data_IF_391170705748
#
_entry.id   IF_391170705748
#
_cell.length_a   1.000
_cell.length_b   1.000
_cell.length_c   1.000
_cell.angle_alpha   90.00
_cell.angle_beta   90.00
_cell.angle_gamma   90.00
#
_symmetry.space_group_name_H-M   'P 1'
#
loop_
_entity.id
_entity.type
_entity.pdbx_description
1 polymer ?
#
# COMPACT_ATOMS: atom_id res chain seq x y z
N UNK A 1 8.16 28.23 16.23
CA UNK A 1 7.16 28.26 14.70
C UNK A 1 5.99 28.23 14.83
N UNK A 2 5.32 29.20 13.92
CA UNK A 2 4.14 29.89 13.90
C UNK A 2 2.98 28.61 13.60
N UNK A 3 2.13 29.34 13.67
CA UNK A 3 0.64 28.27 13.09
C UNK A 3 0.77 28.20 11.98
N UNK A 4 1.28 28.21 10.90
CA UNK A 4 1.43 28.44 9.14
C UNK A 4 1.91 27.51 9.09
N UNK A 5 3.50 26.88 9.71
CA UNK A 5 3.98 25.88 9.71
C UNK A 5 2.85 24.41 10.16
N UNK A 6 1.97 24.47 11.31
CA UNK A 6 1.32 24.07 11.43
C UNK A 6 -0.11 23.72 10.70
N UNK A 7 -0.93 24.28 9.99
CA UNK A 7 -1.49 24.29 9.02
C UNK A 7 -1.14 23.35 7.48
N UNK A 8 0.02 24.48 7.27
CA UNK A 8 0.70 23.41 6.11
C UNK A 8 0.58 21.81 6.17
N UNK A 9 1.61 22.01 7.39
CA UNK A 9 1.77 20.07 7.92
C UNK A 9 0.55 19.22 7.57
N UNK A 10 -0.82 19.85 7.97
CA UNK A 10 -2.20 19.04 7.95
C UNK A 10 -2.31 19.19 6.74
N UNK A 11 -2.50 20.23 5.90
CA UNK A 11 -2.69 20.17 4.74
C UNK A 11 -1.87 18.90 3.53
N UNK A 12 -0.38 19.07 3.49
CA UNK A 12 0.02 17.96 3.47
C UNK A 12 -0.56 16.35 3.75
N UNK A 13 -0.46 16.23 5.27
CA UNK A 13 -1.03 15.17 6.09
C UNK A 13 -2.70 14.47 5.10
N UNK A 14 -3.52 15.68 4.79
CA UNK A 14 -4.89 15.79 4.39
C UNK A 14 -4.70 15.15 2.72
N UNK A 15 -3.69 15.81 2.38
CA UNK A 15 -3.52 15.23 0.87
C UNK A 15 -2.75 14.03 0.37
N UNK A 16 -2.15 13.65 1.43
CA UNK A 16 -1.46 12.16 1.51
C UNK A 16 -2.62 11.45 1.66
N UNK A 17 -3.54 11.40 3.14
CA UNK A 17 -4.53 10.76 2.93
C UNK A 17 -5.47 10.33 2.05
N UNK A 18 -5.64 11.15 1.41
CA UNK A 18 -6.44 11.23 -0.13
C UNK A 18 -5.91 10.41 -0.88
N UNK A 19 -4.43 10.24 -1.36
CA UNK A 19 -3.49 9.72 -2.30
C UNK A 19 -4.17 8.15 -1.69
N UNK A 20 -4.06 7.94 -0.34
CA UNK A 20 -4.34 6.01 0.16
C UNK A 20 -5.93 5.88 -0.21
N UNK A 21 -6.88 6.62 0.54
CA UNK A 21 -8.34 6.30 0.23
C UNK A 21 -8.58 6.52 -1.48
N UNK A 22 -7.99 7.03 -2.07
CA UNK A 22 -8.09 7.19 -3.72
C UNK A 22 -7.20 5.58 -4.09
N UNK A 23 -6.57 4.96 -3.78
CA UNK A 23 -5.56 4.06 -3.75
C UNK A 23 -7.18 2.87 -3.73
N UNK A 24 -7.58 3.15 -2.48
CA UNK A 24 -8.48 1.89 -1.71
C UNK A 24 -9.61 2.05 -2.77
N UNK A 25 -10.26 2.92 -3.08
CA UNK A 25 -11.47 3.10 -3.88
C UNK A 25 -11.04 2.71 -5.84
N UNK A 26 -10.15 2.78 -6.00
CA UNK A 26 -9.46 2.47 -6.90
C UNK A 26 -9.33 0.63 -7.55
N UNK A 27 -8.89 0.16 -6.30
CA UNK A 27 -8.66 -1.54 -5.91
C UNK A 27 -10.30 -2.18 -6.08
N UNK A 28 -10.91 -1.30 -5.45
CA UNK A 28 -12.57 -1.84 -5.42
C UNK A 28 -13.16 -1.47 -6.30
N UNK A 29 -13.14 -0.18 -7.19
CA UNK A 29 -13.88 -0.35 -8.59
C UNK A 29 -13.18 -1.64 -9.69
N UNK A 30 -11.47 -2.37 -9.30
CA UNK A 30 -11.17 -3.01 -10.26
C UNK A 30 -10.56 -1.83 -11.61
N UNK A 31 -10.29 -0.74 -11.03
CA UNK A 31 -9.63 0.24 -11.97
C UNK A 31 -8.17 0.32 -11.78
N UNK A 32 -7.48 -0.63 -12.63
CA UNK A 32 -5.80 -0.39 -12.75
C UNK A 32 -5.24 1.28 -13.51
N UNK A 33 -5.83 1.10 -14.13
CA UNK A 33 -5.53 2.86 -14.13
C UNK A 33 -5.76 3.90 -13.55
N UNK A 34 -6.87 4.02 -12.94
CA UNK A 34 -6.51 5.07 -11.52
C UNK A 34 -6.28 4.34 -10.32
N UNK A 35 -5.83 3.30 -10.09
CA UNK A 35 -4.74 2.86 -8.82
C UNK A 35 -3.69 3.49 -9.65
N UNK A 36 -3.19 2.76 -11.02
CA UNK A 36 -1.42 3.35 -11.55
C UNK A 36 -1.42 4.91 -11.18
N UNK A 37 -2.53 5.63 -11.37
CA UNK A 37 -2.38 7.20 -11.15
C UNK A 37 -1.96 7.74 -10.43
N UNK A 38 -1.83 7.01 -9.36
CA UNK A 38 -1.62 7.49 -7.40
C UNK A 38 0.09 7.39 -7.87
N UNK A 39 0.83 6.44 -8.72
CA UNK A 39 2.15 6.46 -8.36
C UNK A 39 3.34 7.55 -9.91
N UNK A 40 4.24 7.44 -9.42
CA UNK A 40 5.67 8.24 -10.13
C UNK A 40 5.35 7.21 -11.57
N UNK A 41 5.76 8.12 -12.01
CA UNK A 41 5.93 7.21 -13.73
C UNK A 41 7.20 5.98 -13.70
N UNK A 42 8.08 6.64 -12.48
CA UNK A 42 9.21 5.92 -12.58
C UNK A 42 8.94 4.77 -11.32
N UNK A 43 7.90 4.94 -10.82
CA UNK A 43 7.77 3.84 -9.32
C UNK A 43 8.00 2.51 -8.99
N UNK A 44 8.69 1.97 -7.93
CA UNK A 44 8.67 0.72 -7.68
C UNK A 44 7.58 0.50 -6.98
N UNK A 45 7.03 -0.57 -7.43
CA UNK A 45 5.72 -1.48 -6.61
C UNK A 45 6.28 -3.27 -6.55
N UNK A 46 6.35 -3.48 -5.12
CA UNK A 46 7.10 -5.36 -4.88
C UNK A 46 5.69 -5.46 -3.76
N UNK A 47 5.18 -6.25 -4.34
CA UNK A 47 3.75 -7.29 -4.28
C UNK A 47 4.40 -8.43 -2.61
N UNK A 48 3.11 -8.80 -2.26
CA UNK A 48 3.12 -9.81 -0.92
C UNK A 48 3.77 -10.93 -1.53
N UNK A 49 4.33 -11.32 -2.82
CA UNK A 49 4.99 -12.51 -2.81
C UNK A 49 6.51 -12.42 -3.59
N UNK A 50 6.55 -10.98 -3.29
CA UNK A 50 7.99 -10.93 -4.13
C UNK A 50 8.38 -10.36 -5.16
N UNK A 51 7.31 -10.04 -6.19
CA UNK A 51 7.32 -9.66 -7.43
C UNK A 51 7.52 -7.79 -7.43
N UNK A 52 8.32 -7.65 -8.13
CA UNK A 52 8.64 -6.29 -8.75
C UNK A 52 8.36 -5.59 -9.74
N UNK A 53 7.45 -4.98 -9.74
CA UNK A 53 6.94 -4.21 -10.97
C UNK A 53 7.18 -2.96 -10.74
N UNK A 54 7.87 -2.34 -12.41
CA UNK A 54 8.54 -1.32 -12.47
C UNK A 54 8.05 -0.08 -13.03
N UNK A 55 7.46 0.75 -12.73
CA UNK A 55 6.94 2.07 -13.79
C UNK A 55 5.34 1.90 -13.43
N UNK A 56 5.04 2.90 -13.71
CA UNK A 56 3.25 2.53 -13.73
C UNK A 56 2.70 2.47 -14.63
N UNK A 57 3.26 2.32 -16.06
CA UNK A 57 2.67 1.21 -17.10
C UNK A 57 2.92 -0.56 -16.94
N UNK A 58 3.86 -0.86 -16.21
CA UNK A 58 3.92 -2.04 -15.85
C UNK A 58 2.96 -2.28 -14.72
N UNK A 59 2.76 -1.48 -13.70
CA UNK A 59 2.25 -1.28 -12.58
C UNK A 59 0.05 -1.46 -13.06
N UNK A 60 0.15 -0.62 -13.94
CA UNK A 60 -1.16 -0.82 -14.60
C UNK A 60 -1.71 -2.28 -15.05
N UNK A 61 -0.77 -2.84 -16.05
CA UNK A 61 -0.81 -3.78 -16.45
C UNK A 61 -0.58 -5.24 -15.27
N UNK A 62 -0.32 -5.04 -14.64
CA UNK A 62 -0.33 -6.42 -13.46
C UNK A 62 -1.47 -6.07 -12.48
N UNK A 63 -1.85 -4.77 -12.12
CA UNK A 63 -3.06 -5.02 -11.05
C UNK A 63 -4.10 -5.24 -12.38
N UNK A 64 -4.62 -4.94 -13.30
CA UNK A 64 -5.38 -5.04 -14.50
C UNK A 64 -5.55 -6.98 -14.52
N UNK A 65 -4.30 -7.41 -14.75
CA UNK A 65 -4.21 -8.83 -14.99
C UNK A 65 -4.60 -9.62 -13.37
N UNK A 66 -4.60 -9.35 -12.35
CA UNK A 66 -4.46 -9.58 -10.74
C UNK A 66 -6.38 -9.36 -10.69
N UNK A 67 -7.00 -8.59 -11.52
CA UNK A 67 -8.47 -8.62 -11.38
C UNK A 67 -9.40 -9.25 -11.94
N UNK A 68 -8.78 -9.96 -13.28
CA UNK A 68 -9.02 -10.74 -13.93
C UNK A 68 -10.03 -11.87 -13.47
N UNK A 69 -8.80 -12.50 -12.40
CA UNK A 69 -9.31 -13.59 -11.86
C UNK A 69 -9.25 -13.33 -10.38
N UNK A 70 -8.08 -13.75 -9.57
CA UNK A 70 -8.05 -13.50 -8.31
C UNK A 70 -8.81 -12.57 -7.45
N UNK A 71 -8.55 -11.28 -7.87
CA UNK A 71 -9.27 -10.12 -7.23
C UNK A 71 -10.65 -10.03 -8.04
N UNK A 72 -10.84 -10.47 -8.70
CA UNK A 72 -12.17 -9.75 -9.63
C UNK A 72 -13.46 -9.57 -8.47
N UNK A 73 -13.14 -10.40 -7.60
CA UNK A 73 -14.59 -10.23 -6.32
C UNK A 73 -13.92 -9.81 -4.98
N UNK A 74 -13.11 -9.10 -4.70
CA UNK A 74 -12.30 -8.79 -3.82
C UNK A 74 -12.34 -7.10 -2.95
N UNK A 75 -12.39 -7.24 -1.74
CA UNK A 75 -12.86 -6.52 -1.08
C UNK A 75 -11.67 -5.80 -0.61
N UNK A 76 -10.62 -4.07 -0.31
CA UNK A 76 -9.48 -4.08 -0.27
C UNK A 76 -9.95 -3.07 1.07
N UNK A 77 -9.76 -3.17 2.33
CA UNK A 77 -9.98 -1.71 3.00
C UNK A 77 -9.01 -1.28 3.56
N UNK A 78 -8.46 0.10 3.62
CA UNK A 78 -7.34 0.03 4.66
C UNK A 78 -7.88 0.37 6.30
N UNK A 79 -7.45 0.03 6.90
CA UNK A 79 -8.00 -0.30 8.49
C UNK A 79 -6.93 0.70 8.92
N UNK A 80 -5.68 1.01 8.95
CA UNK A 80 -4.97 1.87 9.90
C UNK A 80 -4.63 2.46 8.85
N UNK A 81 -4.49 3.79 9.02
CA UNK A 81 -3.06 5.40 7.85
C UNK A 81 -2.17 5.37 8.80
N UNK A 82 -1.04 5.33 8.31
CA UNK A 82 -0.34 5.99 9.61
C UNK A 82 0.57 7.20 8.45
N UNK A 83 0.88 7.94 8.36
CA UNK A 83 1.30 9.11 7.97
C UNK A 83 2.58 9.81 8.52
N UNK A 84 4.03 9.69 8.29
CA UNK A 84 5.13 10.94 8.49
C UNK A 84 6.03 11.66 7.48
N UNK A 85 5.68 12.65 7.49
CA UNK A 85 6.54 13.62 6.62
C UNK A 85 8.13 13.34 6.91
N UNK A 86 8.96 12.77 6.06
CA UNK A 86 10.44 13.04 6.06
C UNK A 86 10.88 14.48 6.21
N UNK A 87 10.72 15.11 5.31
CA UNK A 87 10.89 16.26 4.57
C UNK A 87 9.70 16.81 4.02
N UNK A 88 9.66 18.33 3.65
CA UNK A 88 8.12 18.82 2.83
C UNK A 88 8.29 18.58 2.24
N UNK A 89 8.87 17.75 1.23
CA UNK A 89 8.06 16.86 -0.43
C UNK A 89 8.48 15.23 0.12
N UNK A 90 8.81 14.85 1.06
CA UNK A 90 9.04 13.20 1.50
C UNK A 90 8.34 12.66 2.65
N UNK A 91 7.18 11.57 2.35
CA UNK A 91 6.79 11.16 3.38
C UNK A 91 7.00 9.46 3.35
N UNK A 92 6.50 9.01 4.32
CA UNK A 92 6.37 7.77 4.59
C UNK A 92 5.13 7.16 5.25
N UNK A 93 4.32 6.22 4.32
CA UNK A 93 2.89 5.81 4.73
C UNK A 93 2.67 4.43 5.59
N UNK A 94 2.51 4.23 6.34
CA UNK A 94 2.56 2.49 6.67
C UNK A 94 0.77 2.44 6.56
N UNK A 95 0.40 1.60 6.26
CA UNK A 95 -1.18 1.08 5.79
C UNK A 95 -1.42 -0.18 6.05
N UNK A 96 -1.81 -0.36 7.23
CA UNK A 96 -2.71 -1.44 8.22
C UNK A 96 -3.87 -1.96 7.41
N UNK A 97 -3.98 -3.28 6.30
CA UNK A 97 -5.31 -3.31 5.06
C UNK A 97 -5.59 -5.07 5.71
N UNK A 98 -6.61 -4.91 5.19
CA UNK A 98 -7.54 -6.63 5.06
C UNK A 98 -8.52 -6.89 3.90
N UNK A 99 -8.51 -7.42 3.67
CA UNK A 99 -9.08 -8.12 2.04
C UNK A 99 -10.04 -9.47 2.34
N UNK A 100 -11.00 -9.54 1.43
CA UNK A 100 -12.04 -10.44 1.62
C UNK A 100 -12.71 -10.54 0.04
N UNK A 101 -12.56 -11.62 -0.32
CA UNK A 101 -13.65 -12.24 -1.32
C UNK A 101 -12.50 -12.28 -2.16
N UNK A 102 -11.35 -12.85 -2.47
CA UNK A 102 -10.68 -12.93 -3.39
C UNK A 102 -10.49 -14.67 -3.33
N UNK A 103 -9.81 -15.13 -4.54
CA UNK A 103 -9.59 -16.78 -5.00
C UNK A 103 -8.38 -17.01 -4.79
N UNK A 104 -8.25 -18.47 -4.62
CA UNK A 104 -6.90 -18.89 -4.71
C UNK A 104 -6.56 -18.94 -6.23
N UNK A 105 -5.63 -19.47 -6.54
CA UNK A 105 -5.29 -20.18 -8.02
C UNK A 105 -5.72 -20.78 -8.48
N UNK A 106 -6.24 -21.59 -7.63
CA UNK A 106 -7.21 -22.79 -7.70
C UNK A 106 -8.50 -22.59 -7.75
N UNK A 107 -9.36 -21.10 -7.96
CA UNK A 107 -10.86 -20.79 -7.53
C UNK A 107 -11.29 -21.14 -7.06
N UNK A 108 -10.91 -21.78 -5.32
CA UNK A 108 -11.43 -21.55 -3.97
C UNK A 108 -11.59 -20.19 -3.71
N UNK A 109 -12.81 -20.01 -2.77
CA UNK A 109 -12.27 -18.80 -1.91
C UNK A 109 -11.24 -19.00 -1.54
N UNK A 110 -10.87 -17.76 -1.20
CA UNK A 110 -9.35 -17.61 -0.38
C UNK A 110 -9.91 -17.21 1.39
N UNK A 111 -8.93 -17.23 2.23
CA UNK A 111 -9.29 -17.14 3.42
C UNK A 111 -8.91 -15.64 3.55
N UNK A 112 -9.71 -15.18 4.52
CA UNK A 112 -9.40 -13.36 4.63
C UNK A 112 -7.81 -12.90 4.80
N UNK A 113 -7.58 -12.01 4.41
CA UNK A 113 -5.97 -11.81 4.28
C UNK A 113 -5.99 -10.22 5.03
N UNK A 114 -4.61 -10.28 5.61
CA UNK A 114 -4.14 -8.75 6.50
C UNK A 114 -2.83 -8.12 6.35
N UNK A 115 -2.55 -7.44 6.00
CA UNK A 115 -0.96 -7.38 5.83
C UNK A 115 -0.83 -5.67 5.92
N UNK A 116 0.13 -5.41 5.80
CA UNK A 116 1.32 -4.21 6.05
C UNK A 116 1.55 -3.30 4.65
N UNK A 117 1.65 -2.55 4.25
CA UNK A 117 2.34 -1.63 3.44
C UNK A 117 3.05 -0.75 3.69
N UNK A 118 4.07 -0.54 3.05
CA UNK A 118 4.94 0.77 3.10
C UNK A 118 5.21 1.84 2.14
N UNK A 119 4.59 2.78 2.08
CA UNK A 119 4.29 4.11 0.56
C UNK A 119 5.45 5.06 1.07
N UNK A 120 6.34 5.33 0.06
CA UNK A 120 7.02 6.31 0.17
C UNK A 120 6.56 7.39 -0.84
N UNK A 121 6.21 8.69 -0.64
CA UNK A 121 5.15 9.71 -1.38
C UNK A 121 6.17 10.32 -1.81
N UNK A 122 6.05 11.48 -2.70
CA UNK A 122 7.11 12.42 -3.21
C UNK A 122 5.86 13.52 -3.64
N UNK A 123 6.20 14.71 -3.11
CA UNK A 123 5.35 15.89 -4.04
C UNK A 123 6.14 16.36 -5.07
N UNK A 124 5.80 16.39 -6.14
CA UNK A 124 5.84 16.29 -7.32
C UNK A 124 5.15 17.73 -8.33
N UNK A 125 5.10 19.17 -8.61
CA UNK A 125 4.30 19.91 -8.94
C UNK A 125 3.01 20.28 -8.21
N UNK A 126 2.97 19.90 -6.89
CA UNK A 126 1.61 20.12 -5.56
C UNK A 126 1.26 19.11 -5.64
N UNK A 127 1.53 17.56 -6.39
CA UNK A 127 0.97 16.47 -6.13
C UNK A 127 1.47 15.65 -5.50
N UNK A 128 0.96 14.84 -4.47
CA UNK A 128 1.49 13.33 -3.85
C UNK A 128 1.54 12.44 -4.46
N UNK A 129 2.42 11.90 -4.99
CA UNK A 129 2.31 10.28 -5.84
C UNK A 129 3.56 9.38 -5.17
N UNK A 130 3.02 8.32 -5.05
CA UNK A 130 4.02 7.21 -4.92
C UNK A 130 5.05 6.88 -5.56
N UNK A 131 6.57 6.62 -5.04
CA UNK A 131 7.44 6.53 -5.45
C UNK A 131 7.77 5.05 -4.99
N UNK A 132 7.64 4.79 -4.27
CA UNK A 132 7.96 2.89 -3.45
C UNK A 132 6.25 2.53 -2.86
N UNK A 133 6.33 1.21 -3.09
CA UNK A 133 5.54 0.50 -2.23
C UNK A 133 5.76 -0.61 -2.44
N UNK A 134 5.67 -1.01 -1.06
CA UNK A 134 6.00 -2.79 -0.74
C UNK A 134 4.58 -3.16 0.06
N UNK A 135 4.10 -4.33 -0.27
CA UNK A 135 3.67 -5.17 0.37
C UNK A 135 3.70 -6.67 1.34
N UNK A 136 3.55 -6.18 2.56
CA UNK A 136 3.68 -7.60 3.24
C UNK A 136 2.91 -8.20 4.08
N UNK A 137 2.11 -9.48 3.83
CA UNK A 137 1.51 -10.41 4.51
C UNK A 137 1.65 -10.29 5.64
N UNK A 138 0.66 -10.11 6.90
CA UNK A 138 0.56 -10.19 8.48
C UNK A 138 0.17 -11.70 9.02
N UNK A 139 0.99 -12.50 9.08
CA UNK A 139 1.18 -14.12 9.45
C UNK A 139 0.89 -14.08 11.00
N UNK A 140 0.33 -15.08 11.31
CA UNK A 140 0.49 -14.92 12.92
C UNK A 140 1.18 -15.44 13.43
N UNK A 141 0.97 -14.46 14.84
CA UNK A 141 3.08 -14.37 16.19
C UNK A 141 2.98 -15.80 16.24
N UNK A 142 4.56 -16.06 15.29
CA UNK A 142 4.95 -17.41 15.57
C UNK A 142 6.08 -16.79 16.87
N UNK A 143 5.80 -17.33 17.82
CA UNK A 143 6.53 -17.46 19.30
C UNK A 143 8.02 -18.35 18.68
N UNK A 144 8.80 -17.50 18.40
CA UNK A 144 10.46 -17.94 18.33
C UNK A 144 10.96 -18.82 19.70
N UNK A 145 10.87 -19.94 19.50
CA UNK A 145 11.95 -20.17 20.64
C UNK A 145 12.94 -19.44 21.53
N UNK A 146 12.20 -19.08 22.27
CA UNK A 146 14.03 -18.28 23.01
C UNK A 146 14.60 -19.66 23.63
N UNK A 147 15.95 -19.27 22.78
CA UNK A 147 16.99 -20.30 23.43
C UNK A 147 17.23 -20.55 24.81
N UNK A 148 16.68 -20.94 25.69
CA UNK A 148 17.55 -20.81 26.91
C UNK A 148 18.80 -20.90 26.41
N UNK A 149 19.41 -19.97 26.96
CA UNK A 149 20.83 -20.14 27.46
C UNK A 149 20.81 -20.94 28.63
N UNK A 150 21.65 -22.63 28.30
CA UNK A 150 21.78 -22.94 29.29
C UNK A 150 23.09 -22.70 29.72
N UNK A 151 22.70 -21.94 30.67
CA UNK A 151 24.00 -21.72 31.84
C UNK A 151 24.59 -22.92 32.41
N UNK A 152 25.55 -23.20 31.29
CA UNK A 152 26.69 -24.07 31.85
C UNK A 152 27.30 -23.45 33.21
#
# INVERSE_FOLDING_TARGET
>A
MTAFSAHKSQDETAAIRNVETGLQEAWNHHDAKAFASFFTEDADCVNVVGWWWKGRPQIESKVADSHVFMFRDSTYTNDEVHIRLLTAQIAVVHVRWSMVGHQNPDGAPGQPRKGIQTHILQEQEGKWLIAAFNNTNSVPEVSFPTGARKNG
#
